data_IF_409840000013
#
_entry.id   IF_409840000013
#
_cell.length_a   1.000
_cell.length_b   1.000
_cell.length_c   1.000
_cell.angle_alpha   90.00
_cell.angle_beta   90.00
_cell.angle_gamma   90.00
#
_symmetry.space_group_name_H-M   'P 1'
#
loop_
_entity.id
_entity.type
_entity.pdbx_description
1 polymer ?
#
# COMPACT_ATOMS: atom_id res chain seq x y z
N UNK A 1 30.74 -71.20 41.95
CA UNK A 1 29.93 -69.76 41.51
C UNK A 1 30.91 -68.86 40.59
N UNK A 2 30.54 -69.35 39.21
CA UNK A 2 31.02 -68.74 38.23
C UNK A 2 30.16 -67.77 37.53
N UNK A 3 31.39 -66.74 37.60
CA UNK A 3 31.29 -65.09 37.08
C UNK A 3 31.05 -65.62 35.61
N UNK A 4 29.55 -64.93 34.95
CA UNK A 4 29.51 -64.87 33.56
C UNK A 4 29.87 -63.20 33.26
N UNK A 5 30.87 -62.60 32.50
CA UNK A 5 30.72 -61.71 32.15
C UNK A 5 30.12 -60.86 31.52
N UNK A 6 29.29 -59.82 31.85
CA UNK A 6 28.41 -59.04 31.40
C UNK A 6 28.50 -58.22 30.29
N UNK A 7 28.00 -58.70 29.00
CA UNK A 7 28.29 -58.28 27.68
C UNK A 7 28.14 -56.55 27.81
N UNK A 8 29.47 -55.70 27.24
CA UNK A 8 29.38 -54.72 26.99
C UNK A 8 29.05 -53.93 25.63
N UNK A 9 27.26 -53.76 25.98
CA UNK A 9 27.45 -53.72 24.35
C UNK A 9 27.75 -51.63 24.22
N UNK A 10 28.61 -51.38 23.74
CA UNK A 10 29.18 -50.05 22.79
C UNK A 10 28.06 -49.98 21.81
N UNK A 11 27.86 -48.78 21.67
CA UNK A 11 27.04 -48.49 20.22
C UNK A 11 27.86 -48.69 19.61
N UNK A 12 27.60 -49.25 18.18
CA UNK A 12 28.17 -49.42 17.23
C UNK A 12 27.66 -48.41 15.96
N UNK A 13 28.59 -47.54 16.47
CA UNK A 13 28.30 -46.15 15.30
C UNK A 13 29.05 -46.79 13.72
N UNK A 14 28.23 -46.99 12.95
CA UNK A 14 28.63 -47.40 11.66
C UNK A 14 29.12 -46.02 11.18
N UNK A 15 30.24 -45.92 10.25
CA UNK A 15 31.00 -44.94 9.21
C UNK A 15 30.24 -44.59 8.69
N UNK A 16 29.47 -44.94 8.01
CA UNK A 16 27.89 -44.89 7.28
C UNK A 16 26.90 -43.67 7.91
N UNK A 17 26.66 -43.70 9.41
CA UNK A 17 25.69 -43.18 10.45
C UNK A 17 26.61 -41.52 10.47
N UNK A 18 27.95 -42.10 10.80
CA UNK A 18 28.64 -40.39 11.00
C UNK A 18 28.60 -39.63 9.86
N UNK A 19 29.06 -40.54 8.73
CA UNK A 19 28.94 -39.78 7.14
C UNK A 19 27.88 -38.78 7.31
N UNK A 20 26.40 -39.51 6.80
CA UNK A 20 24.99 -38.98 6.98
C UNK A 20 24.67 -37.96 8.33
N UNK A 21 24.96 -38.13 9.19
CA UNK A 21 25.41 -36.76 9.98
C UNK A 21 25.64 -36.07 9.89
N UNK A 22 26.85 -35.87 9.93
CA UNK A 22 28.12 -34.77 8.78
C UNK A 22 27.30 -34.12 7.98
N UNK A 23 26.69 -34.72 6.95
CA UNK A 23 26.35 -34.40 5.74
C UNK A 23 25.15 -33.25 6.14
N UNK A 24 24.43 -33.60 6.70
CA UNK A 24 22.70 -32.93 7.49
C UNK A 24 23.12 -32.01 8.16
N UNK A 25 24.30 -31.91 8.99
CA UNK A 25 24.94 -30.49 10.28
C UNK A 25 25.50 -29.56 8.69
N UNK A 26 26.13 -30.06 8.27
CA UNK A 26 26.59 -29.29 6.97
C UNK A 26 25.44 -28.22 5.90
N UNK A 27 24.35 -29.37 5.43
CA UNK A 27 23.95 -28.74 5.04
C UNK A 27 22.74 -28.19 5.93
N UNK A 28 22.28 -27.82 7.00
CA UNK A 28 21.40 -27.32 8.28
C UNK A 28 22.70 -26.15 8.62
N UNK A 29 23.86 -25.68 8.66
CA UNK A 29 24.21 -25.08 8.59
C UNK A 29 24.50 -23.81 7.56
N UNK A 30 24.89 -24.62 6.56
CA UNK A 30 24.49 -23.46 4.77
C UNK A 30 23.09 -23.03 4.74
N UNK A 31 22.32 -23.47 5.27
CA UNK A 31 20.80 -23.42 4.85
C UNK A 31 20.63 -22.14 6.26
N UNK A 32 21.62 -22.38 7.62
CA UNK A 32 21.15 -21.49 8.37
C UNK A 32 22.06 -20.16 7.87
N UNK A 33 23.32 -20.22 7.43
CA UNK A 33 24.19 -18.72 6.75
C UNK A 33 23.65 -18.13 6.14
N UNK A 34 22.35 -18.68 5.06
CA UNK A 34 21.83 -18.41 4.16
C UNK A 34 20.08 -17.72 4.23
N UNK A 35 19.56 -18.27 5.27
CA UNK A 35 18.26 -17.66 5.68
C UNK A 35 19.08 -16.46 6.66
N UNK A 36 20.06 -16.43 7.13
CA UNK A 36 20.62 -15.48 8.13
C UNK A 36 21.07 -13.85 6.97
N UNK A 37 21.53 -14.06 6.18
CA UNK A 37 22.59 -13.24 5.17
C UNK A 37 21.37 -12.59 4.04
N UNK A 38 20.20 -13.54 3.46
CA UNK A 38 18.75 -13.89 2.14
C UNK A 38 18.21 -12.45 3.19
N UNK A 39 17.65 -12.98 4.63
CA UNK A 39 16.82 -12.18 4.96
C UNK A 39 16.58 -10.56 5.30
N UNK A 40 17.67 -10.22 5.68
CA UNK A 40 18.35 -8.60 5.85
C UNK A 40 18.73 -7.82 4.60
N UNK A 41 19.21 -8.77 3.17
CA UNK A 41 19.48 -8.58 2.38
C UNK A 41 18.34 -8.23 1.11
N UNK A 42 17.35 -8.86 1.33
CA UNK A 42 15.78 -8.80 1.07
C UNK A 42 15.30 -7.45 1.74
N UNK A 43 15.16 -7.08 2.83
CA UNK A 43 14.65 -6.19 3.38
C UNK A 43 15.68 -4.68 3.21
N UNK A 44 16.63 -5.13 2.67
CA UNK A 44 17.12 -3.73 2.45
C UNK A 44 17.05 -3.30 0.82
N UNK A 45 17.18 -4.62 -0.43
CA UNK A 45 16.47 -4.05 -1.22
C UNK A 45 15.05 -3.39 -1.25
N UNK A 46 13.93 -4.49 -0.36
CA UNK A 46 12.35 -3.41 -0.17
C UNK A 46 12.99 -2.34 0.25
N UNK A 47 13.47 -1.56 1.36
CA UNK A 47 14.11 -0.39 1.90
C UNK A 47 14.06 0.28 0.72
N UNK A 48 15.34 0.13 -0.11
CA UNK A 48 15.91 0.90 -1.26
C UNK A 48 14.95 0.74 -1.99
N UNK A 49 13.95 -0.01 -2.56
CA UNK A 49 12.83 0.20 -3.78
C UNK A 49 11.80 1.16 -2.82
N UNK A 50 11.04 0.93 -1.76
CA UNK A 50 10.61 2.06 -1.22
C UNK A 50 11.21 3.67 -1.21
N UNK A 51 12.27 3.57 -0.90
CA UNK A 51 12.95 5.34 -0.94
C UNK A 51 13.05 5.58 -2.36
N UNK A 52 13.23 4.66 -3.29
CA UNK A 52 13.11 5.00 -4.89
C UNK A 52 11.71 5.39 -5.51
N UNK A 53 10.32 5.15 -4.54
CA UNK A 53 9.00 5.31 -5.13
C UNK A 53 8.69 3.50 -5.85
N UNK A 54 9.62 3.01 -5.86
CA UNK A 54 9.28 1.19 -6.69
C UNK A 54 8.33 0.65 -5.86
N UNK A 55 7.38 0.38 -6.28
CA UNK A 55 6.27 -0.56 -5.54
C UNK A 55 6.70 -2.54 -5.57
N UNK A 56 6.59 -2.70 -4.49
CA UNK A 56 6.91 -4.60 -4.05
C UNK A 56 6.17 -5.13 -4.11
N UNK A 57 5.61 -5.71 -5.43
CA UNK A 57 4.73 -6.70 -5.76
C UNK A 57 5.25 -8.60 -5.27
N UNK A 58 4.61 -8.35 -3.63
CA UNK A 58 5.06 -9.91 -3.52
C UNK A 58 3.55 -11.13 -3.85
N UNK A 59 2.32 -10.38 -4.19
CA UNK A 59 1.28 -11.25 -4.45
C UNK A 59 0.75 -10.81 -5.37
N UNK A 60 0.79 -11.43 -6.91
CA UNK A 60 0.35 -11.09 -8.01
C UNK A 60 -1.48 -11.52 -7.95
N UNK A 61 -2.19 -11.88 -7.23
CA UNK A 61 -3.26 -11.78 -7.06
C UNK A 61 -4.21 -10.73 -6.17
N UNK A 62 -3.54 -9.89 -5.88
CA UNK A 62 -4.10 -8.83 -4.95
C UNK A 62 -3.52 -7.37 -5.44
N UNK A 63 -4.17 -6.51 -5.34
CA UNK A 63 -3.76 -4.95 -5.88
C UNK A 63 -3.01 -4.44 -4.67
N UNK A 64 -1.92 -3.46 -5.02
CA UNK A 64 -0.68 -3.07 -4.09
C UNK A 64 -0.88 -1.88 -4.62
N UNK A 65 -0.87 -0.86 -3.70
CA UNK A 65 -0.72 0.54 -3.88
C UNK A 65 0.51 1.29 -3.07
N UNK A 66 1.28 2.31 -3.31
CA UNK A 66 1.93 3.12 -2.24
C UNK A 66 2.17 4.72 -2.86
N UNK A 67 2.05 5.43 -2.15
CA UNK A 67 2.11 6.42 -2.01
C UNK A 67 3.39 7.28 -2.40
N UNK A 68 3.34 8.16 -3.41
CA UNK A 68 4.69 8.76 -3.99
C UNK A 68 4.38 10.41 -3.14
N UNK A 69 6.02 10.41 -2.95
CA UNK A 69 6.24 11.91 -2.68
C UNK A 69 5.95 13.25 -3.48
N UNK A 70 5.63 14.34 -3.43
CA UNK A 70 4.93 15.38 -4.15
C UNK A 70 5.32 16.56 -3.83
N UNK A 71 5.68 17.06 -4.45
CA UNK A 71 6.62 19.05 -4.12
C UNK A 71 5.19 19.51 -4.10
N UNK A 72 4.65 19.58 -4.11
CA UNK A 72 2.97 20.36 -4.38
C UNK A 72 2.45 20.22 -2.78
N UNK A 73 2.04 20.61 -1.96
CA UNK A 73 0.87 20.38 -0.60
C UNK A 73 -0.51 19.66 -1.09
N UNK A 74 -1.01 20.02 -1.89
CA UNK A 74 -1.93 20.15 -3.18
C UNK A 74 -2.20 18.57 -3.99
N UNK A 75 -1.20 17.70 -4.19
CA UNK A 75 -0.90 16.81 -4.91
C UNK A 75 -0.31 15.89 -4.14
N UNK A 76 -0.94 14.64 -4.46
CA UNK A 76 -0.89 13.13 -3.93
C UNK A 76 -0.91 12.18 -5.47
N UNK A 77 0.26 11.44 -5.16
CA UNK A 77 0.35 10.64 -6.00
C UNK A 77 0.44 9.20 -5.46
N UNK A 78 -0.14 8.24 -6.37
CA UNK A 78 -0.08 6.88 -6.04
C UNK A 78 0.61 5.90 -7.11
N UNK A 79 1.92 5.37 -6.75
CA UNK A 79 1.46 4.06 -7.73
C UNK A 79 0.95 2.93 -7.18
N UNK A 80 -0.34 2.56 -8.25
CA UNK A 80 -0.89 1.63 -7.87
C UNK A 80 -0.61 0.29 -8.71
N UNK A 81 -0.86 -0.46 -7.98
CA UNK A 81 -0.35 -2.37 -9.52
C UNK A 81 -1.72 -2.78 -9.20
N UNK A 82 -2.38 -3.53 -10.48
CA UNK A 82 -3.23 -4.44 -10.59
C UNK A 82 -3.26 -5.65 -11.22
N UNK A 83 -3.77 -6.82 -10.54
CA UNK A 83 -3.83 -7.99 -11.42
C UNK A 83 -5.04 -7.95 -12.53
N UNK A 84 -3.82 -8.87 -13.48
CA UNK A 84 -4.78 -8.70 -14.90
C UNK A 84 -5.93 -8.41 -15.18
N UNK A 85 -6.63 -9.57 -14.12
CA UNK A 85 -8.25 -10.21 -14.53
C UNK A 85 -8.78 -8.95 -14.61
N UNK A 86 -8.90 -7.80 -13.96
CA UNK A 86 -10.15 -7.04 -12.68
C UNK A 86 -10.09 -5.90 -13.50
N UNK A 87 -10.82 -5.31 -14.37
CA UNK A 87 -11.14 -3.82 -14.75
C UNK A 87 -11.01 -3.08 -13.19
N UNK A 88 -10.67 -1.88 -13.51
CA UNK A 88 -10.35 -0.85 -12.21
C UNK A 88 -11.28 0.22 -12.10
N UNK A 89 -11.59 1.49 -11.64
CA UNK A 89 -12.48 2.63 -11.55
C UNK A 89 -11.85 3.56 -10.22
N UNK A 90 -10.98 4.24 -10.53
CA UNK A 90 -11.16 5.41 -9.14
C UNK A 90 -11.96 6.38 -9.65
N UNK A 91 -12.35 6.37 -8.06
CA UNK A 91 -13.74 6.74 -7.73
C UNK A 91 -13.27 8.05 -6.97
N UNK A 92 -13.97 9.37 -6.76
CA UNK A 92 -13.24 10.48 -5.60
C UNK A 92 -15.02 11.14 -5.55
N UNK A 93 -14.77 11.74 -4.51
CA UNK A 93 -15.80 12.24 -3.58
C UNK A 93 -15.13 13.25 -3.05
N UNK A 94 -16.36 14.86 -3.33
CA UNK A 94 -15.68 16.24 -2.37
C UNK A 94 -16.89 16.24 -1.33
N UNK A 95 -16.57 16.79 0.01
CA UNK A 95 -17.72 16.82 0.84
C UNK A 95 -17.88 15.63 1.20
N UNK A 96 -18.83 15.55 2.13
CA UNK A 96 -19.53 14.13 2.94
C UNK A 96 -18.51 12.79 3.38
N UNK A 97 -17.33 13.79 3.67
CA UNK A 97 -16.40 12.39 3.77
C UNK A 97 -16.62 11.58 5.27
N UNK A 98 -17.04 10.53 5.30
CA UNK A 98 -17.07 9.55 6.27
C UNK A 98 -16.16 9.47 7.19
N UNK A 99 -15.94 9.17 8.49
CA UNK A 99 -14.87 8.78 9.19
C UNK A 99 -14.43 7.30 9.31
N UNK A 100 -14.73 6.13 8.54
CA UNK A 100 -15.04 5.12 8.40
C UNK A 100 -16.46 4.49 7.06
N UNK A 101 -15.34 3.87 6.53
CA UNK A 101 -16.76 3.26 5.09
C UNK A 101 -16.41 4.01 3.70
N UNK A 102 -16.76 3.74 2.92
CA UNK A 102 -17.20 4.97 1.94
C UNK A 102 -18.19 6.05 1.42
N UNK A 103 -17.73 7.00 1.34
CA UNK A 103 -19.21 7.83 0.96
C UNK A 103 -20.22 7.04 0.15
N UNK A 104 -21.26 7.83 0.37
CA UNK A 104 -22.68 6.92 -0.30
C UNK A 104 -22.68 6.79 -1.77
N UNK A 105 -21.99 8.11 -2.45
CA UNK A 105 -22.10 8.62 -3.80
C UNK A 105 -20.93 8.73 -4.46
N UNK A 106 -20.35 8.65 -5.16
CA UNK A 106 -19.08 9.27 -5.56
C UNK A 106 -19.22 10.32 -7.05
N UNK A 107 -18.54 11.76 -6.81
CA UNK A 107 -18.81 12.37 -7.46
C UNK A 107 -18.29 12.45 -9.24
N UNK A 108 -17.24 11.92 -9.18
CA UNK A 108 -16.58 11.28 -10.40
C UNK A 108 -16.18 9.76 -10.32
N UNK A 109 -15.97 9.42 -11.55
CA UNK A 109 -15.19 8.18 -12.25
C UNK A 109 -14.13 7.83 -12.73
N UNK A 110 -13.06 7.71 -12.83
CA UNK A 110 -11.87 7.66 -13.69
C UNK A 110 -11.99 6.09 -13.89
N UNK A 111 -12.44 5.41 -15.16
CA UNK A 111 -11.93 3.71 -15.50
C UNK A 111 -10.89 4.15 -15.38
N UNK A 112 -9.91 2.53 -15.45
CA UNK A 112 -8.92 2.48 -15.37
C UNK A 112 -8.43 1.20 -16.04
N UNK A 113 -7.49 1.21 -17.19
CA UNK A 113 -7.64 -0.67 -17.54
C UNK A 113 -6.16 -0.86 -17.25
N UNK A 114 -6.28 -1.81 -16.46
CA UNK A 114 -5.00 -3.01 -15.86
C UNK A 114 -4.54 -3.09 -17.03
N UNK A 115 -3.16 -2.43 -16.79
CA UNK A 115 -1.84 -2.88 -17.11
C UNK A 115 -1.15 -4.06 -16.06
N UNK A 116 -0.23 -4.97 -16.89
CA UNK A 116 0.75 -5.88 -15.91
C UNK A 116 1.84 -4.40 -15.30
N UNK A 117 1.76 -3.41 -15.82
CA UNK A 117 2.74 -2.30 -14.63
C UNK A 117 2.09 -1.39 -14.10
N UNK A 118 2.97 -1.12 -13.01
CA UNK A 118 2.13 0.19 -12.33
C UNK A 118 1.78 0.73 -12.97
N UNK A 119 0.86 1.99 -12.62
CA UNK A 119 0.26 2.47 -12.97
C UNK A 119 0.20 3.74 -11.91
N UNK A 120 0.13 5.27 -12.32
CA UNK A 120 0.31 6.17 -11.37
C UNK A 120 -1.28 6.87 -11.55
N UNK A 121 -1.62 7.00 -10.60
CA UNK A 121 -3.12 7.80 -10.21
C UNK A 121 -2.49 9.29 -9.65
N UNK A 122 -2.69 10.04 -10.05
CA UNK A 122 -2.70 11.65 -9.08
C UNK A 122 -3.93 12.54 -8.89
N UNK A 123 -3.89 12.84 -8.19
CA UNK A 123 -5.06 13.87 -7.61
C UNK A 123 -4.38 15.51 -7.41
N UNK A 124 -4.85 16.57 -7.83
CA UNK A 124 -4.17 18.08 -7.81
C UNK A 124 -5.51 18.82 -7.84
N UNK A 125 -5.33 19.52 -6.56
CA UNK A 125 -5.81 21.11 -6.10
C UNK A 125 -5.36 21.71 -6.87
N UNK A 126 -5.94 22.52 -8.19
CA UNK A 126 -5.64 24.14 -8.77
C UNK A 126 -6.13 24.88 -7.93
N UNK A 127 -5.63 25.91 -8.46
CA UNK A 127 -6.53 27.27 -8.37
C UNK A 127 -6.28 28.25 -9.07
N UNK A 128 -7.89 28.91 -9.39
CA UNK A 128 -8.32 29.58 -10.94
C UNK A 128 -7.21 30.57 -10.50
N UNK A 129 -6.50 31.15 -11.22
CA UNK A 129 -5.60 32.65 -11.11
C UNK A 129 -7.18 34.03 -11.29
N UNK A 130 -7.86 33.74 -12.25
CA UNK A 130 -8.74 34.30 -11.87
C UNK A 130 -10.23 34.72 -10.91
N UNK A 131 -11.02 34.10 -11.19
CA UNK A 131 -11.87 33.97 -10.08
C UNK A 131 -11.83 32.87 -8.64
N UNK A 132 -10.45 33.04 -8.11
CA UNK A 132 -10.13 32.24 -6.95
C UNK A 132 -10.65 30.56 -6.86
N UNK A 133 -11.64 30.39 -7.56
CA UNK A 133 -12.48 28.96 -7.29
C UNK A 133 -11.02 27.76 -7.16
N UNK A 134 -11.06 27.03 -6.14
CA UNK A 134 -10.38 26.01 -6.42
C UNK A 134 -11.27 24.56 -6.82
N UNK A 135 -10.63 23.56 -7.59
CA UNK A 135 -10.38 22.56 -8.74
C UNK A 135 -9.65 21.56 -8.37
N UNK A 136 -10.00 20.19 -8.33
CA UNK A 136 -9.52 18.98 -8.06
C UNK A 136 -9.61 18.46 -9.81
N UNK A 137 -8.03 17.73 -9.85
CA UNK A 137 -7.77 17.18 -11.45
C UNK A 137 -7.95 15.36 -10.71
N UNK A 138 -8.42 14.82 -11.15
CA UNK A 138 -8.12 13.26 -10.92
C UNK A 138 -7.10 12.65 -12.29
N UNK A 139 -6.38 12.22 -12.51
CA UNK A 139 -5.65 11.36 -13.90
C UNK A 139 -4.91 10.26 -13.60
N UNK A 140 -4.83 9.52 -14.48
CA UNK A 140 -4.07 8.18 -14.09
C UNK A 140 -3.14 7.96 -15.76
N UNK A 141 -1.85 7.36 -15.69
CA UNK A 141 -0.43 7.16 -16.50
C UNK A 141 -0.45 8.70 -17.41
N UNK A 142 -0.63 9.65 -16.57
CA UNK A 142 -0.56 10.66 -17.45
C UNK A 142 -1.47 10.85 -18.71
N UNK A 143 -2.71 10.90 -18.68
CA UNK A 143 -3.87 10.31 -19.38
C UNK A 143 -4.88 11.43 -18.44
N UNK A 144 -5.67 12.08 -19.25
CA UNK A 144 -7.04 12.41 -19.12
C UNK A 144 -7.14 12.90 -17.74
N UNK A 145 -7.21 13.80 -17.50
CA UNK A 145 -7.40 15.29 -16.17
C UNK A 145 -9.13 14.66 -16.04
N UNK A 146 -9.15 14.18 -15.33
CA UNK A 146 -10.66 14.60 -15.22
C UNK A 146 -11.04 15.53 -13.81
N UNK A 147 -11.20 17.16 -14.16
CA UNK A 147 -11.55 17.95 -13.46
C UNK A 147 -13.02 17.49 -12.46
N UNK A 148 -12.45 17.47 -11.64
CA UNK A 148 -13.45 16.63 -10.08
C UNK A 148 -14.17 17.57 -9.12
N UNK A 149 -15.14 18.10 -9.33
CA UNK A 149 -16.31 19.44 -8.49
C UNK A 149 -16.03 20.62 -8.74
N UNK A 150 -16.89 21.05 -9.38
CA UNK A 150 -16.54 23.06 -8.67
C UNK A 150 -16.47 23.61 -7.86
N UNK A 151 -15.51 24.75 -6.72
CA UNK A 151 -15.45 25.35 -6.27
C UNK A 151 -15.22 24.44 -4.60
N UNK A 152 -14.43 23.90 -4.55
CA UNK A 152 -13.98 22.93 -3.29
C UNK A 152 -13.67 24.64 -2.45
N UNK A 153 -14.64 24.70 -1.27
CA UNK A 153 -14.42 25.58 -0.14
C UNK A 153 -13.21 25.25 0.47
N UNK A 154 -12.99 23.56 1.05
CA UNK A 154 -12.43 23.18 1.85
C UNK A 154 -11.07 23.05 2.17
N UNK A 155 -10.36 23.52 1.08
CA UNK A 155 -8.59 24.11 1.04
C UNK A 155 -8.22 25.19 1.48
N UNK A 156 -9.07 26.23 1.21
CA UNK A 156 -8.63 27.93 1.52
C UNK A 156 -8.72 28.11 2.95
N UNK A 157 -9.41 27.49 3.95
CA UNK A 157 -9.43 27.08 5.89
C UNK A 157 -8.03 27.52 6.19
N UNK A 158 -8.31 28.30 6.90
CA UNK A 158 -7.34 28.78 8.39
C UNK A 158 -7.82 29.24 9.17
N UNK A 159 -7.78 28.33 10.64
CA UNK A 159 -6.92 27.23 10.54
C UNK A 159 -8.04 26.01 10.68
N UNK A 160 -7.88 24.73 10.02
CA UNK A 160 -8.04 23.72 9.85
C UNK A 160 -7.39 22.30 10.01
N UNK A 161 -7.71 21.63 11.34
CA UNK A 161 -7.54 20.47 11.29
C UNK A 161 -7.66 19.36 10.16
N UNK A 162 -6.51 18.88 9.31
CA UNK A 162 -6.64 17.86 8.61
C UNK A 162 -6.55 16.32 9.10
N UNK A 163 -7.17 15.33 9.06
CA UNK A 163 -7.13 13.87 9.10
C UNK A 163 -7.00 13.32 7.74
N UNK A 164 -5.70 12.61 7.67
CA UNK A 164 -5.48 11.64 6.75
C UNK A 164 -5.03 10.08 6.68
N UNK A 165 -6.20 9.44 6.29
CA UNK A 165 -6.04 8.42 6.17
C UNK A 165 -5.95 7.61 4.79
N UNK A 166 -5.75 6.27 4.48
CA UNK A 166 -5.55 5.92 3.07
C UNK A 166 -4.12 5.22 2.78
N UNK A 167 -3.87 5.03 1.55
CA UNK A 167 -2.72 4.65 1.44
C UNK A 167 -1.35 5.61 1.71
N UNK A 168 0.02 4.49 2.67
CA UNK A 168 1.16 5.54 2.86
C UNK A 168 2.41 5.32 2.03
N UNK A 169 3.23 6.25 2.23
CA UNK A 169 4.98 5.73 1.73
C UNK A 169 5.49 4.48 1.84
N UNK A 170 4.68 3.44 2.31
CA UNK A 170 5.17 2.31 2.30
C UNK A 170 4.04 1.17 1.02
N UNK A 171 4.32 0.56 0.34
CA UNK A 171 3.76 -0.57 -0.13
C UNK A 171 2.98 -1.57 0.22
N UNK A 172 1.60 -1.41 0.33
CA UNK A 172 0.69 -1.83 1.07
C UNK A 172 -0.04 -2.98 -0.16
N UNK A 173 -0.70 -4.07 0.34
CA UNK A 173 -1.11 -5.28 -0.52
C UNK A 173 -2.65 -5.23 0.16
N UNK A 174 -3.80 -4.96 -0.76
CA UNK A 174 -5.23 -5.35 -0.28
C UNK A 174 -5.81 -6.92 -0.53
N UNK A 175 -7.14 -7.06 -0.24
CA UNK A 175 -7.79 -8.08 -0.43
C UNK A 175 -8.35 -8.09 -1.66
N UNK A 176 -8.56 -8.93 -2.48
CA UNK A 176 -9.51 -8.80 -3.93
C UNK A 176 -10.36 -8.19 -4.08
N UNK A 177 -11.07 -7.75 -4.71
CA UNK A 177 -12.72 -7.47 -4.28
C UNK A 177 -13.04 -6.55 -3.72
N UNK A 178 -12.22 -5.78 -2.73
CA UNK A 178 -12.29 -4.57 -1.38
C UNK A 178 -11.76 -3.39 -2.41
N UNK A 179 -12.83 -2.23 -1.96
CA UNK A 179 -11.96 -0.91 -2.35
C UNK A 179 -10.91 -1.03 -1.50
N UNK A 180 -9.77 0.14 -2.12
CA UNK A 180 -8.57 0.14 -1.56
C UNK A 180 -8.51 1.80 -1.70
N UNK A 181 -8.81 2.18 -0.53
CA UNK A 181 -8.57 3.81 0.19
C UNK A 181 -7.33 4.79 -0.34
N UNK A 182 -7.38 5.16 -1.59
CA UNK A 182 -5.69 5.66 -1.33
C UNK A 182 -5.93 7.01 -0.73
N UNK A 183 -6.96 7.77 -0.85
CA UNK A 183 -6.62 9.08 0.20
C UNK A 183 -8.25 8.83 0.74
N UNK A 184 -7.86 9.49 2.04
CA UNK A 184 -9.09 10.54 2.58
C UNK A 184 -8.85 11.08 3.96
N UNK A 185 -9.48 12.48 2.99
CA UNK A 185 -8.78 13.82 3.82
C UNK A 185 -10.13 14.14 4.24
N UNK A 186 -9.65 14.42 5.70
CA UNK A 186 -11.06 15.45 6.30
C UNK A 186 -10.68 16.50 7.02
N UNK A 187 -11.49 17.75 6.53
CA UNK A 187 -11.29 18.80 6.93
C UNK A 187 -12.26 19.66 7.44
N UNK A 188 -12.16 20.50 8.89
CA UNK A 188 -13.12 21.02 9.78
C UNK A 188 -12.55 22.10 9.92
N UNK A 189 -13.50 23.61 9.99
CA UNK A 189 -12.94 24.85 10.84
C UNK A 189 -13.18 24.48 12.22
N UNK A 190 -12.14 23.85 13.29
CA UNK A 190 -11.93 23.38 14.21
C UNK A 190 -10.43 23.30 14.79
N UNK A 191 -9.82 23.68 15.63
CA UNK A 191 -8.37 22.81 16.34
C UNK A 191 -8.62 22.14 17.18
N UNK A 192 -9.77 21.34 17.71
CA UNK A 192 -10.25 19.89 17.81
C UNK A 192 -10.06 18.62 17.17
N UNK A 193 -8.99 17.98 16.55
CA UNK A 193 -9.56 16.78 15.80
C UNK A 193 -10.49 16.28 16.18
N UNK A 194 -11.22 15.81 17.76
CA UNK A 194 -12.59 14.96 18.10
C UNK A 194 -13.90 15.89 17.36
N UNK A 195 -13.58 17.09 16.78
CA UNK A 195 -14.99 17.73 16.92
C UNK A 195 -15.16 18.06 15.43
N UNK A 196 -14.70 17.58 14.10
CA UNK A 196 -14.43 17.08 12.35
C UNK A 196 -16.00 16.49 12.93
N UNK A 197 -16.65 17.11 12.35
CA UNK A 197 -18.34 16.21 12.25
C UNK A 197 -17.83 15.12 10.87
N UNK A 198 -19.06 14.47 11.19
CA UNK A 198 -19.24 12.69 10.12
C UNK A 198 -20.48 12.99 9.76
N UNK A 199 -20.42 12.95 7.98
CA UNK A 199 -19.66 12.89 7.29
C UNK A 199 -18.93 14.90 7.54
N UNK A 200 -17.54 15.39 6.99
CA UNK A 200 -17.02 16.47 6.96
C UNK A 200 -16.93 16.84 5.72
N UNK A 201 -16.33 18.08 5.79
CA UNK A 201 -16.03 18.33 4.39
C UNK A 201 -14.52 17.75 4.01
N UNK A 202 -13.84 17.84 2.47
CA UNK A 202 -12.51 17.16 2.42
C UNK A 202 -12.28 16.55 1.09
N UNK A 203 -12.29 15.41 1.01
CA UNK A 203 -11.90 14.30 -0.27
C UNK A 203 -11.86 13.39 0.19
N UNK A 204 -11.86 12.42 -0.88
CA UNK A 204 -11.97 10.80 -0.40
C UNK A 204 -11.84 10.42 -1.56
N UNK A 205 -10.45 9.08 -1.82
CA UNK A 205 -10.14 8.83 -3.58
C UNK A 205 -9.86 7.60 -2.94
N UNK A 206 -10.63 6.65 -3.78
CA UNK A 206 -10.28 5.19 -3.47
C UNK A 206 -10.49 4.19 -5.02
N UNK A 207 -10.04 2.74 -5.18
CA UNK A 207 -10.11 2.31 -6.27
C UNK A 207 -10.83 1.12 -5.91
N UNK A 208 -12.05 0.93 -6.83
CA UNK A 208 -12.88 0.12 -6.84
C UNK A 208 -12.81 -1.40 -7.94
N UNK A 209 -12.59 -2.30 -7.83
CA UNK A 209 -12.46 -3.50 -8.57
C UNK A 209 -13.39 -3.83 -8.84
N UNK A 210 -13.57 -3.84 -11.03
CA UNK A 210 -14.61 -4.52 -11.79
C UNK A 210 -14.64 -5.80 -11.24
N UNK A 211 -15.70 -6.57 -10.76
CA UNK A 211 -15.45 -8.23 -10.93
C UNK A 211 -15.35 -8.76 -12.38
#
# INVERSE_FOLDING_TARGET
MSDTPKPRTGPRFSLLSLLVLTAITVLVAVLWVELREVGPLRREVRRLREQSGLITVDDRTRPHALMLKSDSPFEWRWLVWLPESSGAVVRVANGGVPITGLPAEADDELPIRTTQEPLVVSYRIHRDPVDNWLYGTLSAEGRVAIEVGDDLAWPEFSPKVFLRGGVTEKTQSFAPGKPVELLRLRAAETTNVRMIPNPADGVMIWLEMKP
#
